data_IF_830618755932
#
_entry.id   IF_830618755932
#
_cell.length_a   1.000
_cell.length_b   1.000
_cell.length_c   1.000
_cell.angle_alpha   90.00
_cell.angle_beta   90.00
_cell.angle_gamma   90.00
#
_symmetry.space_group_name_H-M   'P 1'
#
loop_
_entity.id
_entity.type
_entity.pdbx_description
1 polymer ?
#
# COMPACT_ATOMS: atom_id res chain seq x y z
N UNK A 1 -15.59 1.73 -44.21
CA UNK A 1 -15.14 1.95 -43.11
C UNK A 1 -15.51 0.52 -42.33
N UNK A 2 -14.22 -0.31 -42.02
CA UNK A 2 -14.43 -1.69 -41.64
C UNK A 2 -14.33 -1.26 -40.22
N UNK A 3 -14.90 -2.05 -39.30
CA UNK A 3 -15.42 -1.86 -37.27
C UNK A 3 -14.25 -2.87 -37.43
N UNK A 4 -13.36 -2.40 -36.48
CA UNK A 4 -12.61 -3.22 -35.57
C UNK A 4 -13.10 -3.63 -34.81
N UNK A 5 -14.23 -4.39 -34.23
CA UNK A 5 -14.37 -5.21 -32.92
C UNK A 5 -13.12 -6.09 -32.82
N UNK A 6 -12.19 -5.44 -32.43
CA UNK A 6 -11.33 -5.71 -31.68
C UNK A 6 -11.10 -5.92 -30.15
N UNK A 7 -12.36 -6.66 -29.20
CA UNK A 7 -12.08 -6.64 -27.96
C UNK A 7 -13.10 -8.48 -28.31
N UNK A 8 -12.06 -9.59 -28.02
CA UNK A 8 -12.63 -10.72 -27.61
C UNK A 8 -13.51 -10.63 -26.46
N UNK A 9 -14.86 -11.22 -26.54
CA UNK A 9 -15.64 -11.32 -25.82
C UNK A 9 -15.17 -11.46 -24.42
N UNK A 10 -15.64 -10.87 -23.28
CA UNK A 10 -15.28 -11.54 -21.59
C UNK A 10 -15.35 -12.44 -21.32
N UNK A 11 -15.50 -13.89 -22.04
CA UNK A 11 -16.39 -15.25 -22.27
C UNK A 11 -14.95 -16.28 -21.75
N UNK A 12 -13.89 -15.48 -22.06
CA UNK A 12 -12.32 -16.22 -21.19
C UNK A 12 -12.59 -16.91 -20.07
N UNK A 13 -11.72 -17.53 -19.82
CA UNK A 13 -11.87 -18.00 -18.59
C UNK A 13 -10.80 -17.50 -17.41
N UNK A 14 -11.05 -16.94 -16.49
CA UNK A 14 -11.39 -15.85 -15.47
C UNK A 14 -9.52 -16.16 -15.06
N UNK A 15 -8.86 -14.82 -15.05
CA UNK A 15 -7.13 -15.08 -14.52
C UNK A 15 -7.18 -16.21 -14.00
N UNK A 16 -6.32 -16.97 -13.77
CA UNK A 16 -5.73 -17.79 -12.37
C UNK A 16 -5.06 -17.14 -11.64
N UNK A 17 -5.41 -17.05 -10.57
CA UNK A 17 -4.07 -16.46 -9.10
C UNK A 17 -3.22 -17.01 -9.44
N UNK A 18 -2.07 -16.17 -9.31
CA UNK A 18 -0.35 -16.42 -9.14
C UNK A 18 -0.15 -17.24 -8.28
N UNK A 19 0.72 -18.49 -8.63
CA UNK A 19 1.06 -19.29 -8.11
C UNK A 19 2.76 -18.55 -7.39
N UNK A 20 2.92 -19.66 -6.29
CA UNK A 20 4.53 -19.22 -5.78
C UNK A 20 5.67 -19.91 -6.77
N UNK A 21 5.00 -20.29 -7.99
CA UNK A 21 5.78 -21.44 -8.68
C UNK A 21 5.89 -20.65 -10.05
N UNK A 22 5.10 -19.35 -10.25
CA UNK A 22 5.31 -18.82 -11.15
C UNK A 22 6.51 -17.19 -11.06
N UNK A 23 7.40 -17.34 -9.71
CA UNK A 23 8.27 -16.77 -9.28
C UNK A 23 9.83 -18.24 -9.42
N UNK A 24 10.92 -17.13 -10.00
CA UNK A 24 12.50 -17.42 -9.28
C UNK A 24 12.17 -18.10 -7.83
N UNK A 25 13.20 -19.06 -8.07
CA UNK A 25 13.72 -19.19 -6.26
C UNK A 25 14.22 -18.44 -5.57
N UNK A 26 14.62 -17.46 -6.01
CA UNK A 26 15.14 -16.68 -4.99
C UNK A 26 14.30 -15.48 -4.68
N UNK A 27 13.02 -15.05 -5.48
CA UNK A 27 12.33 -14.23 -5.22
C UNK A 27 12.19 -14.29 -3.50
N UNK A 28 12.09 -13.16 -2.78
CA UNK A 28 11.36 -12.16 -1.81
C UNK A 28 10.71 -11.95 -1.42
N UNK A 29 9.33 -12.77 -0.83
CA UNK A 29 8.31 -12.34 -0.19
C UNK A 29 8.41 -11.35 1.06
N UNK A 30 8.09 -10.30 1.41
CA UNK A 30 8.09 -9.19 2.32
C UNK A 30 6.77 -8.43 2.85
N UNK A 31 6.93 -8.21 4.43
CA UNK A 31 5.76 -7.33 4.20
C UNK A 31 6.77 -5.53 5.04
N UNK A 32 6.02 -4.91 4.47
CA UNK A 32 6.85 -3.31 5.13
C UNK A 32 6.14 -2.76 5.80
N UNK A 33 6.53 -1.93 7.42
CA UNK A 33 5.40 -0.68 7.90
C UNK A 33 6.29 0.35 7.75
N UNK A 34 6.06 1.41 8.39
CA UNK A 34 6.81 2.54 8.54
C UNK A 34 6.68 3.22 10.25
N UNK A 35 7.76 3.46 11.19
CA UNK A 35 7.85 3.62 12.05
C UNK A 35 6.24 4.49 12.84
N UNK A 36 6.17 5.80 12.09
CA UNK A 36 5.16 6.81 12.31
C UNK A 36 4.16 5.91 12.31
N UNK A 37 3.48 5.25 11.42
CA UNK A 37 2.30 4.39 11.57
C UNK A 37 2.26 3.03 12.81
N UNK A 38 3.05 2.82 13.10
CA UNK A 38 3.00 1.62 14.10
C UNK A 38 3.97 1.53 15.68
N UNK A 39 5.15 2.47 15.72
CA UNK A 39 5.29 2.34 16.84
C UNK A 39 4.67 3.11 17.84
N UNK A 40 3.85 4.33 17.77
CA UNK A 40 3.73 4.98 19.18
C UNK A 40 4.95 5.54 19.31
N UNK A 41 4.42 5.30 21.07
CA UNK A 41 5.54 6.30 21.66
C UNK A 41 6.37 7.52 21.55
N UNK A 42 5.30 8.79 21.23
CA UNK A 42 5.58 9.73 20.73
C UNK A 42 6.57 10.68 21.03
N UNK A 43 6.57 10.64 23.04
CA UNK A 43 7.27 11.41 23.74
C UNK A 43 7.92 10.49 24.82
N UNK A 44 8.23 9.02 24.46
CA UNK A 44 8.80 8.08 25.67
C UNK A 44 10.53 7.97 25.21
N UNK A 45 10.84 7.50 26.17
CA UNK A 45 12.82 7.35 26.21
C UNK A 45 13.56 8.66 25.02
N UNK A 46 13.01 9.61 25.11
CA UNK A 46 14.49 10.63 24.84
C UNK A 46 13.66 10.77 23.46
N UNK A 47 13.26 10.12 22.67
CA UNK A 47 12.67 10.12 21.37
C UNK A 47 12.04 12.08 21.39
N UNK A 48 12.71 12.38 20.03
CA UNK A 48 12.36 14.17 19.54
C UNK A 48 11.25 14.06 19.01
N UNK A 49 10.58 14.98 18.97
CA UNK A 49 9.19 15.54 17.66
C UNK A 49 9.52 15.03 16.41
N UNK A 50 9.19 14.80 15.63
CA UNK A 50 9.21 14.58 14.02
C UNK A 50 7.99 15.27 13.40
N UNK A 51 7.97 15.89 11.90
CA UNK A 51 7.64 16.35 11.32
C UNK A 51 6.28 16.05 11.44
N UNK A 52 5.98 14.47 11.71
CA UNK A 52 4.47 14.24 11.47
C UNK A 52 3.89 13.95 12.92
N UNK A 53 4.27 14.27 13.96
CA UNK A 53 3.98 14.52 15.20
C UNK A 53 3.29 15.96 15.30
N UNK A 54 3.93 16.85 14.57
CA UNK A 54 3.68 18.33 14.31
C UNK A 54 2.21 18.11 13.32
N UNK A 55 2.76 17.83 12.42
CA UNK A 55 1.63 17.93 11.52
C UNK A 55 0.24 17.32 11.83
N UNK A 56 0.45 16.13 12.38
CA UNK A 56 -1.08 15.34 12.94
C UNK A 56 -1.62 15.99 14.54
N UNK A 57 -0.70 16.47 15.40
CA UNK A 57 -1.61 17.64 16.15
C UNK A 57 -1.92 18.83 15.69
N UNK A 58 -2.05 19.08 14.46
CA UNK A 58 -2.87 20.39 13.70
C UNK A 58 -4.22 19.97 13.39
N UNK A 59 -5.10 20.64 13.79
CA UNK A 59 -6.84 20.31 13.68
C UNK A 59 -6.99 20.29 12.32
N UNK A 60 -7.59 19.61 12.04
CA UNK A 60 -7.95 19.28 10.38
C UNK A 60 -7.38 19.09 9.59
N UNK A 61 -5.70 19.10 9.81
CA UNK A 61 -4.96 18.60 8.59
C UNK A 61 -5.27 16.70 8.47
N UNK A 62 -5.88 16.04 9.13
CA UNK A 62 -6.20 14.60 8.79
C UNK A 62 -7.67 14.60 8.45
N UNK A 63 -7.43 13.32 7.30
CA UNK A 63 -8.72 13.70 6.75
C UNK A 63 -9.96 13.24 7.73
N UNK A 64 -9.70 12.29 8.69
CA UNK A 64 -10.93 12.53 9.77
C UNK A 64 -11.46 13.72 10.40
N UNK A 65 -10.21 14.15 10.76
CA UNK A 65 -10.84 15.31 11.31
C UNK A 65 -10.16 15.42 12.63
N UNK A 66 -9.36 14.27 12.91
CA UNK A 66 -8.57 14.07 14.25
C UNK A 66 -7.30 15.36 13.87
#
# INVERSE_FOLDING_TARGET
MTTYDFFPGADGPEPQAPQRADFGPDFLWGCATSSYQIEGAGTVDGRVESIWDRFAATPGKIRDGS
#
